data_IF_319753372785
#
_entry.id   IF_319753372785
#
_cell.length_a   1.000
_cell.length_b   1.000
_cell.length_c   1.000
_cell.angle_alpha   90.00
_cell.angle_beta   90.00
_cell.angle_gamma   90.00
#
_symmetry.space_group_name_H-M   'P 1'
#
loop_
_entity.id
_entity.type
_entity.pdbx_description
1 polymer ?
#
# COMPACT_ATOMS: atom_id res chain seq x y z
N UNK A 1 -7.76 1.41 8.34
CA UNK A 1 -6.88 2.17 8.64
C UNK A 1 -5.86 2.72 7.41
N UNK A 2 -5.69 4.56 7.86
CA UNK A 2 -4.58 4.60 6.66
C UNK A 2 -3.72 5.80 7.44
N UNK A 3 -2.32 4.89 6.92
CA UNK A 3 -1.13 5.82 8.42
C UNK A 3 -1.12 7.03 7.04
N UNK A 4 -2.09 8.00 6.93
CA UNK A 4 -1.34 9.73 6.75
C UNK A 4 -2.83 9.51 6.52
N UNK A 5 -3.18 11.24 5.92
CA UNK A 5 -4.06 11.98 5.30
C UNK A 5 -4.27 11.84 3.95
N UNK A 6 -5.02 11.59 3.03
CA UNK A 6 -5.28 11.43 1.57
C UNK A 6 -6.69 12.58 2.01
N UNK A 7 -6.82 13.88 1.07
CA UNK A 7 -8.01 15.04 0.46
C UNK A 7 -7.75 14.88 -0.62
N UNK A 8 -8.68 14.76 -1.22
CA UNK A 8 -8.94 14.62 -3.14
C UNK A 8 -9.49 15.71 -3.01
N UNK A 9 -9.48 17.00 -3.48
CA UNK A 9 -9.97 18.04 -4.17
C UNK A 9 -9.78 18.23 -5.30
N UNK A 10 -10.40 18.30 -6.53
CA UNK A 10 -10.85 18.14 -7.78
C UNK A 10 -9.85 17.93 -8.73
N UNK A 11 -8.95 18.53 -8.55
CA UNK A 11 -7.55 18.62 -9.77
C UNK A 11 -6.70 18.27 -8.66
N UNK A 12 -6.15 17.80 -7.63
CA UNK A 12 -5.36 18.21 -6.75
C UNK A 12 -5.78 16.72 -5.93
N UNK A 13 -4.09 15.69 -5.49
CA UNK A 13 -4.42 14.92 -4.55
C UNK A 13 -3.56 15.43 -3.55
N UNK A 14 -4.35 16.18 -1.91
CA UNK A 14 -3.43 16.43 -1.23
C UNK A 14 -3.25 15.33 0.57
N UNK A 15 -1.80 15.32 0.35
CA UNK A 15 -1.01 14.07 1.05
C UNK A 15 -0.47 14.31 2.21
N UNK A 16 -0.76 14.61 3.59
CA UNK A 16 0.03 15.63 4.17
C UNK A 16 0.51 16.66 4.42
N UNK A 17 1.00 16.99 3.54
CA UNK A 17 1.35 18.58 2.97
C UNK A 17 1.91 19.15 2.21
N UNK A 18 1.71 18.13 0.86
CA UNK A 18 2.40 18.10 -0.48
C UNK A 18 1.01 18.11 -1.17
N UNK A 19 0.81 18.94 -1.98
CA UNK A 19 -0.05 19.51 -3.29
C UNK A 19 0.36 18.51 -4.22
N UNK A 20 -0.53 17.16 -4.95
CA UNK A 20 -0.10 16.48 -5.95
C UNK A 20 -1.32 16.91 -7.03
N UNK A 21 -0.82 17.38 -8.33
CA UNK A 21 -1.62 17.80 -9.25
C UNK A 21 -2.30 16.09 -10.23
N UNK A 22 -3.43 15.42 -9.98
CA UNK A 22 -3.57 14.74 -10.82
C UNK A 22 -3.19 14.23 -12.35
N UNK A 23 -3.27 15.38 -12.59
CA UNK A 23 -2.81 15.50 -13.80
C UNK A 23 -1.71 14.80 -14.67
N UNK A 24 -0.41 15.32 -13.41
CA UNK A 24 0.70 14.41 -13.63
C UNK A 24 1.28 13.53 -12.71
N UNK A 25 -0.04 13.24 -12.26
CA UNK A 25 0.67 11.56 -11.52
C UNK A 25 0.70 10.31 -12.84
N UNK A 26 1.72 10.20 -13.70
CA UNK A 26 1.94 9.01 -14.47
C UNK A 26 1.83 7.31 -14.03
N UNK A 27 2.08 7.08 -12.43
CA UNK A 27 2.43 5.82 -11.91
C UNK A 27 1.78 5.75 -10.53
N UNK A 28 0.94 4.61 -10.33
CA UNK A 28 0.03 4.38 -9.21
C UNK A 28 0.63 3.27 -8.74
N UNK A 29 1.44 2.91 -8.02
CA UNK A 29 1.54 1.41 -7.95
C UNK A 29 1.34 1.01 -6.37
N UNK A 30 1.09 -0.10 -5.99
CA UNK A 30 0.04 -0.46 -4.80
C UNK A 30 0.56 -2.01 -4.43
N UNK A 31 2.27 -2.07 -4.01
CA UNK A 31 3.20 -3.39 -3.49
C UNK A 31 2.66 -3.68 -1.98
N UNK A 32 2.75 -4.91 -2.39
CA UNK A 32 2.98 -5.68 -0.81
C UNK A 32 4.17 -5.49 -0.06
N UNK A 33 4.84 -4.84 0.27
CA UNK A 33 5.99 -4.39 1.17
C UNK A 33 6.18 -5.53 2.07
N UNK A 34 5.13 -6.11 2.70
CA UNK A 34 5.50 -6.75 3.99
C UNK A 34 5.04 -8.01 3.47
N UNK A 35 4.77 -8.70 2.62
CA UNK A 35 4.37 -9.89 1.78
C UNK A 35 5.63 -10.58 2.30
N UNK A 36 7.08 -10.89 1.31
CA UNK A 36 7.94 -11.21 1.01
C UNK A 36 8.17 -11.40 2.50
N UNK A 37 8.82 -10.32 3.95
CA UNK A 37 9.29 -10.66 4.83
C UNK A 37 8.59 -11.61 5.65
N UNK A 38 6.93 -10.97 5.76
CA UNK A 38 6.03 -12.33 6.46
C UNK A 38 5.97 -13.68 6.24
N UNK A 39 6.39 -13.92 5.48
CA UNK A 39 6.43 -15.28 4.44
C UNK A 39 7.37 -15.85 4.90
N UNK A 40 8.60 -15.23 4.61
CA UNK A 40 9.89 -16.11 5.14
C UNK A 40 10.12 -15.85 6.58
N UNK A 41 9.29 -15.44 7.59
CA UNK A 41 9.31 -15.17 8.78
C UNK A 41 8.15 -16.48 8.75
N UNK A 42 7.04 -16.87 8.34
CA UNK A 42 6.22 -17.81 8.64
C UNK A 42 6.44 -19.30 7.96
N UNK A 43 7.36 -19.34 6.96
CA UNK A 43 8.03 -20.32 6.49
C UNK A 43 9.11 -20.95 7.69
N UNK A 44 10.12 -19.78 8.06
CA UNK A 44 11.00 -19.99 9.01
C UNK A 44 10.66 -20.48 10.37
N UNK A 45 9.31 -20.15 10.80
CA UNK A 45 8.88 -20.56 11.93
C UNK A 45 8.16 -21.97 12.04
N UNK A 46 7.54 -22.28 10.87
CA UNK A 46 6.88 -23.18 10.27
C UNK A 46 8.25 -24.70 10.27
N UNK A 47 9.02 -24.16 9.53
CA UNK A 47 10.19 -25.04 9.46
C UNK A 47 10.89 -25.30 10.82
N UNK A 48 11.20 -24.59 11.60
CA UNK A 48 11.46 -24.56 13.43
C UNK A 48 10.87 -25.32 13.64
N UNK A 49 9.59 -25.10 13.43
CA UNK A 49 8.86 -25.98 14.61
C UNK A 49 8.33 -27.43 14.09
N UNK A 50 8.69 -27.65 12.80
CA UNK A 50 8.44 -28.98 12.04
C UNK A 50 10.00 -29.63 12.71
N UNK A 51 11.24 -29.36 12.40
CA UNK A 51 12.29 -29.75 13.29
C UNK A 51 12.56 -30.02 14.11
N UNK A 52 11.87 -29.65 15.26
CA UNK A 52 12.02 -29.63 16.76
C UNK A 52 11.13 -30.21 17.48
N UNK A 53 9.76 -30.82 16.88
CA UNK A 53 9.07 -31.09 17.32
C UNK A 53 8.48 -31.49 18.59
N UNK A 54 9.68 -32.68 18.48
CA UNK A 54 10.45 -33.72 19.49
C UNK A 54 10.11 -32.54 21.02
N UNK A 55 11.11 -31.08 20.77
CA UNK A 55 11.58 -31.06 22.17
C UNK A 55 10.71 -30.08 22.50
N UNK A 56 10.20 -29.19 21.84
CA UNK A 56 8.93 -28.14 21.70
C UNK A 56 8.06 -28.37 22.74
N UNK A 57 7.91 -27.60 23.56
CA UNK A 57 6.66 -27.63 24.56
C UNK A 57 5.28 -27.12 23.68
N UNK A 58 4.27 -27.72 24.55
CA UNK A 58 3.05 -27.34 23.20
C UNK A 58 2.39 -25.86 23.63
N UNK A 59 2.82 -25.09 24.61
CA UNK A 59 2.78 -23.58 24.87
C UNK A 59 3.84 -22.92 23.62
N UNK A 60 5.60 -23.17 23.41
CA UNK A 60 5.80 -22.91 22.54
C UNK A 60 5.49 -23.30 20.65
N UNK A 61 5.30 -24.46 20.90
CA UNK A 61 4.41 -24.72 19.20
C UNK A 61 3.33 -23.64 18.79
N UNK A 62 2.28 -23.34 20.14
CA UNK A 62 1.22 -22.27 19.47
C UNK A 62 1.45 -21.16 19.67
N UNK A 63 2.83 -20.53 20.39
CA UNK A 63 3.22 -19.07 20.24
C UNK A 63 3.97 -19.27 18.79
N UNK A 64 4.42 -20.25 18.15
CA UNK A 64 5.33 -20.46 16.94
C UNK A 64 4.20 -20.48 15.75
N UNK A 65 3.15 -20.84 16.01
CA UNK A 65 2.13 -20.78 14.99
C UNK A 65 1.26 -19.40 14.91
N UNK A 66 1.14 -19.12 16.61
CA UNK A 66 0.31 -17.24 16.36
C UNK A 66 1.60 -16.19 15.60
N UNK A 67 2.81 -16.55 16.05
CA UNK A 67 4.06 -15.71 15.32
C UNK A 67 3.83 -15.53 13.42
N UNK A 68 4.12 -17.17 13.10
CA UNK A 68 3.47 -17.49 11.71
C UNK A 68 2.71 -16.77 11.26
N UNK A 69 1.10 -16.63 11.60
CA UNK A 69 -0.21 -16.41 11.51
C UNK A 69 -0.25 -14.93 11.19
N UNK A 70 0.33 -14.30 12.43
CA UNK A 70 0.26 -12.68 12.55
C UNK A 70 1.75 -11.84 11.59
N UNK A 71 2.38 -12.60 11.59
CA UNK A 71 3.73 -12.32 10.56
C UNK A 71 3.11 -12.30 8.79
N UNK A 72 1.96 -13.36 9.12
CA UNK A 72 1.10 -13.25 7.43
C UNK A 72 0.08 -12.45 7.37
N UNK A 73 -0.25 -12.02 8.37
CA UNK A 73 -1.75 -11.36 8.39
C UNK A 73 -1.37 -9.79 8.32
N UNK A 74 -0.36 -9.35 9.01
CA UNK A 74 0.62 -8.25 8.49
C UNK A 74 0.54 -8.01 7.31
N UNK A 75 2.09 -8.72 6.30
CA UNK A 75 2.07 -9.27 5.31
C UNK A 75 1.23 -9.15 4.18
N UNK A 76 -0.10 -9.30 4.57
CA UNK A 76 -1.26 -9.45 3.96
C UNK A 76 -2.00 -8.53 3.57
N UNK A 77 -2.23 -7.95 5.01
CA UNK A 77 -3.09 -6.30 5.42
C UNK A 77 -2.59 -5.29 5.05
N UNK A 78 -0.85 -4.88 5.15
CA UNK A 78 -0.67 -3.87 5.19
C UNK A 78 0.07 -3.45 3.78
N UNK A 79 -0.33 -2.43 2.56
CA UNK A 79 0.14 -1.91 1.20
C UNK A 79 0.62 -0.91 1.42
N UNK A 80 1.29 -0.27 0.54
CA UNK A 80 2.01 0.97 0.65
C UNK A 80 1.40 1.33 -0.92
N UNK A 81 1.21 2.72 -1.18
CA UNK A 81 0.34 3.36 -1.67
C UNK A 81 1.62 4.19 -2.24
N UNK A 82 2.27 4.15 -3.68
CA UNK A 82 3.57 4.83 -3.95
C UNK A 82 2.51 5.38 -5.37
N UNK A 83 2.90 7.26 -5.86
CA UNK A 83 2.16 7.87 -7.02
C UNK A 83 3.87 8.70 -7.05
N UNK A 84 3.70 8.66 -7.97
CA UNK A 84 5.17 9.84 -8.49
C UNK A 84 4.26 11.06 -9.50
N UNK A 85 3.82 12.22 -8.96
CA UNK A 85 3.99 12.97 -9.93
C UNK A 85 5.15 14.12 -10.48
N UNK A 86 4.78 13.94 -11.68
CA UNK A 86 5.66 15.35 -12.24
C UNK A 86 5.07 16.60 -12.56
N UNK A 87 6.14 17.37 -11.13
CA UNK A 87 5.54 18.56 -11.30
C UNK A 87 6.07 19.48 -12.50
N UNK A 88 5.57 20.67 -12.73
CA UNK A 88 6.20 21.43 -14.14
C UNK A 88 7.54 22.02 -13.48
N UNK A 89 8.17 22.03 -12.29
CA UNK A 89 9.75 21.94 -12.05
C UNK A 89 10.35 21.20 -11.99
N UNK A 90 9.66 20.14 -13.14
CA UNK A 90 10.93 18.97 -13.87
C UNK A 90 11.21 17.83 -11.78
N UNK A 91 11.10 18.48 -10.68
CA UNK A 91 11.27 17.60 -9.86
C UNK A 91 10.09 16.25 -9.50
N UNK A 92 10.59 15.02 -9.39
CA UNK A 92 9.42 13.92 -9.28
C UNK A 92 9.53 13.80 -7.64
N UNK A 93 8.35 14.14 -7.36
CA UNK A 93 7.88 14.34 -5.93
C UNK A 93 7.60 12.57 -5.94
N UNK A 94 7.79 11.91 -5.39
CA UNK A 94 7.37 10.67 -5.31
C UNK A 94 6.94 10.56 -3.38
N UNK A 95 5.22 10.37 -3.48
CA UNK A 95 4.32 10.20 -2.19
C UNK A 95 4.46 8.68 -2.05
N UNK A 96 4.86 8.31 -0.49
CA UNK A 96 4.41 7.13 -0.02
C UNK A 96 3.51 7.05 0.91
N UNK A 97 2.54 6.56 0.75
CA UNK A 97 0.87 6.49 1.91
C UNK A 97 1.16 4.77 2.62
N UNK A 98 1.21 4.75 3.89
CA UNK A 98 0.91 3.04 3.86
C UNK A 98 -0.19 3.04 4.92
N UNK A 99 -1.29 1.91 4.33
CA UNK A 99 -2.67 1.76 4.65
C UNK A 99 -2.94 0.11 4.75
N UNK A 100 -3.76 0.17 5.16
CA UNK A 100 -4.92 -1.30 5.13
C UNK A 100 -5.34 -1.91 3.62
N UNK A 101 -5.19 -2.63 2.80
CA UNK A 101 -5.38 -3.54 1.83
C UNK A 101 -6.62 -2.27 0.61
N UNK A 102 -7.88 -2.94 2.20
CA UNK A 102 -8.38 -2.42 0.97
C UNK A 102 -9.04 -0.50 1.04
N UNK A 103 -8.36 0.08 2.38
CA UNK A 103 -8.19 1.64 1.90
C UNK A 103 -7.55 1.73 0.62
N UNK A 104 -6.14 1.11 0.69
CA UNK A 104 -5.38 1.98 -0.10
C UNK A 104 -5.70 1.02 -1.68
N UNK A 105 -6.49 0.24 -1.62
CA UNK A 105 -7.34 -0.11 -3.20
C UNK A 105 -8.48 1.08 -3.91
N UNK A 106 -9.05 1.19 -1.99
CA UNK A 106 -10.07 2.20 -2.46
C UNK A 106 -9.89 3.64 -2.81
N UNK A 107 -8.94 4.09 -2.29
CA UNK A 107 -7.60 5.65 -2.69
C UNK A 107 -7.48 5.67 -3.91
N UNK A 108 -6.74 4.30 -4.42
CA UNK A 108 -6.35 4.10 -5.64
C UNK A 108 -7.55 4.25 -7.14
N UNK A 109 -8.79 3.47 -6.72
CA UNK A 109 -10.18 3.62 -7.41
C UNK A 109 -10.87 4.97 -7.25
N UNK A 110 -10.35 5.90 -5.67
CA UNK A 110 -10.46 7.58 -6.21
C UNK A 110 -9.77 7.74 -6.80
N UNK A 111 -8.65 8.05 -6.73
CA UNK A 111 -7.77 8.84 -7.43
C UNK A 111 -8.02 8.34 -9.15
N UNK A 112 -8.31 7.07 -9.39
CA UNK A 112 -8.03 6.33 -11.09
C UNK A 112 -9.85 7.17 -11.26
N UNK A 113 -10.78 7.03 -10.55
CA UNK A 113 -11.83 7.80 -10.88
C UNK A 113 -11.97 9.20 -11.41
N UNK A 114 -11.40 10.45 -10.17
CA UNK A 114 -10.95 11.47 -10.41
C UNK A 114 -10.31 11.56 -11.66
N UNK A 115 -9.02 10.98 -11.90
CA UNK A 115 -8.26 11.20 -13.24
C UNK A 115 -9.10 11.28 -14.39
N UNK A 116 -9.93 10.48 -14.87
CA UNK A 116 -11.21 10.18 -15.69
C UNK A 116 -12.16 11.02 -15.80
N UNK A 117 -12.58 11.55 -15.18
CA UNK A 117 -13.37 12.98 -14.70
C UNK A 117 -12.87 13.95 -15.41
N UNK A 118 -11.69 14.03 -14.76
CA UNK A 118 -10.27 15.21 -15.65
C UNK A 118 -10.03 15.01 -17.00
N UNK A 119 -9.79 14.08 -17.23
CA UNK A 119 -9.40 14.11 -18.80
C UNK A 119 -10.74 13.63 -19.92
N UNK A 120 -12.02 13.84 -19.41
CA UNK A 120 -13.67 14.20 -20.15
C UNK A 120 -13.60 15.36 -20.21
N UNK A 121 -13.36 16.28 -19.11
CA UNK A 121 -13.94 17.19 -19.02
C UNK A 121 -12.88 18.06 -20.06
N UNK A 122 -11.60 18.09 -19.58
CA UNK A 122 -10.20 18.87 -20.40
C UNK A 122 -10.65 18.25 -21.89
N UNK A 123 -11.21 17.17 -22.28
CA UNK A 123 -11.60 16.93 -23.66
C UNK A 123 -12.22 17.70 -24.71
N UNK A 124 -12.98 18.71 -24.36
CA UNK A 124 -14.27 19.36 -24.39
C UNK A 124 -13.60 20.71 -25.18
N UNK A 125 -12.54 21.50 -24.53
CA UNK A 125 -12.12 22.41 -25.12
C UNK A 125 -11.21 22.70 -25.95
N UNK A 126 -11.29 21.70 -26.91
CA UNK A 126 -10.54 21.52 -28.13
C UNK A 126 -11.63 20.78 -29.59
N UNK A 127 -12.61 21.55 -29.42
CA UNK A 127 -13.68 21.44 -30.75
C UNK A 127 -13.49 22.32 -31.08
#
# INVERSE_FOLDING_TARGET
MLFGHIHIDDNVVVARHTHYFLETVNNLSAPRVFLAPGLMIAVASAAFSWSFWDILWPMERLALLALSAFALLIGVSIRRLEFISRDLTRAQQTCVIYGTSGEVNRACFEIAAARRKLMREGGHDKA
#
